data_IF_052457665726
#
_entry.id   IF_052457665726
#
_cell.length_a   1.000
_cell.length_b   1.000
_cell.length_c   1.000
_cell.angle_alpha   90.00
_cell.angle_beta   90.00
_cell.angle_gamma   90.00
#
_symmetry.space_group_name_H-M   'P 1'
#
loop_
_entity.id
_entity.type
_entity.pdbx_description
1 polymer ?
#
# COMPACT_ATOMS: atom_id res chain seq x y z
N UNK A 1 -27.51 9.10 14.33
CA UNK A 1 -26.84 10.13 13.09
C UNK A 1 -27.60 9.38 12.02
N UNK A 2 -28.94 9.99 11.60
CA UNK A 2 -29.22 9.31 10.02
C UNK A 2 -28.11 9.71 8.85
N UNK A 3 -27.98 8.55 8.61
CA UNK A 3 -27.23 9.18 7.27
C UNK A 3 -28.46 9.06 6.03
N UNK A 4 -28.46 10.27 5.38
CA UNK A 4 -29.14 10.62 4.89
C UNK A 4 -28.41 11.02 3.09
N UNK A 5 -27.37 11.40 3.44
CA UNK A 5 -26.42 12.26 1.93
C UNK A 5 -25.80 10.68 1.21
N UNK A 6 -25.25 10.50 -0.03
CA UNK A 6 -24.66 9.70 -0.39
C UNK A 6 -23.39 10.26 0.19
N UNK A 7 -22.90 10.76 0.19
CA UNK A 7 -21.68 11.03 0.58
C UNK A 7 -21.39 11.24 1.55
N UNK A 8 -22.40 11.70 2.86
CA UNK A 8 -22.25 10.91 4.35
C UNK A 8 -22.09 9.04 4.04
N UNK A 9 -22.91 8.52 3.65
CA UNK A 9 -22.95 7.25 3.30
C UNK A 9 -21.64 6.55 2.79
N UNK A 10 -21.01 7.20 1.75
CA UNK A 10 -19.65 6.43 1.32
C UNK A 10 -17.96 6.80 2.64
N UNK A 11 -17.96 8.24 2.95
CA UNK A 11 -17.02 8.18 4.32
C UNK A 11 -18.12 6.97 5.27
N UNK A 12 -19.26 7.18 5.54
CA UNK A 12 -19.17 6.45 7.04
C UNK A 12 -18.45 4.70 6.82
N UNK A 13 -19.01 4.35 5.58
CA UNK A 13 -18.36 3.38 4.33
C UNK A 13 -16.84 3.22 4.97
N UNK A 14 -15.78 4.20 4.38
CA UNK A 14 -14.85 4.13 4.42
C UNK A 14 -13.99 3.96 5.85
N UNK A 15 -14.74 4.97 6.67
CA UNK A 15 -14.62 5.18 8.39
C UNK A 15 -14.35 3.52 9.05
N UNK A 16 -15.97 3.20 8.66
CA UNK A 16 -16.11 1.87 9.14
C UNK A 16 -15.31 0.77 9.18
N UNK A 17 -14.60 0.79 7.89
CA UNK A 17 -13.29 -0.59 7.23
C UNK A 17 -12.57 0.04 7.83
N UNK A 18 -11.39 1.55 7.90
CA UNK A 18 -10.77 1.76 8.66
C UNK A 18 -10.51 1.52 10.45
N UNK A 19 -11.99 1.30 10.78
CA UNK A 19 -11.97 0.89 12.24
C UNK A 19 -12.02 -0.70 12.39
N UNK A 20 -12.33 -0.96 11.47
CA UNK A 20 -12.31 -2.80 11.08
C UNK A 20 -10.62 -3.04 11.57
N UNK A 21 -9.93 -2.46 10.89
CA UNK A 21 -8.35 -2.50 10.22
C UNK A 21 -7.51 -2.25 11.73
N UNK A 22 -8.69 -0.82 12.30
CA UNK A 22 -7.70 -1.11 13.49
C UNK A 22 -8.00 -1.57 14.94
N UNK A 23 -8.91 -2.80 14.44
CA UNK A 23 -9.56 -3.91 15.51
C UNK A 23 -10.87 -3.52 16.48
N UNK A 24 -11.06 -2.36 16.02
CA UNK A 24 -12.51 -1.85 16.78
C UNK A 24 -13.40 -2.46 16.32
N UNK A 25 -13.73 -3.62 16.12
CA UNK A 25 -14.93 -4.48 15.49
C UNK A 25 -16.21 -4.26 15.98
N UNK A 26 -16.56 -3.98 17.26
CA UNK A 26 -17.68 -3.72 17.72
C UNK A 26 -18.37 -2.02 17.24
N UNK A 27 -17.05 -1.29 16.74
CA UNK A 27 -17.64 0.25 16.55
C UNK A 27 -18.02 -0.02 14.75
N UNK A 28 -17.21 -0.69 14.06
CA UNK A 28 -17.59 -1.01 12.48
C UNK A 28 -18.85 -1.50 12.37
N UNK A 29 -18.80 -2.50 13.56
CA UNK A 29 -20.30 -3.60 13.34
C UNK A 29 -21.56 -2.52 13.53
N UNK A 30 -21.41 -1.25 14.67
CA UNK A 30 -22.58 -0.24 15.03
C UNK A 30 -22.75 0.50 13.65
N UNK A 31 -22.26 0.75 12.79
CA UNK A 31 -21.86 1.81 11.63
C UNK A 31 -22.56 0.81 10.52
N UNK A 32 -22.01 -0.05 10.14
CA UNK A 32 -22.57 -1.01 9.48
C UNK A 32 -24.15 -1.11 9.53
N UNK A 33 -24.64 -1.77 10.37
CA UNK A 33 -25.80 -2.00 10.61
C UNK A 33 -27.05 -0.68 10.57
N UNK A 34 -26.17 0.33 10.52
CA UNK A 34 -26.88 1.69 10.10
C UNK A 34 -27.13 1.91 8.84
N UNK A 35 -26.10 1.40 8.24
CA UNK A 35 -25.81 1.79 6.45
C UNK A 35 -26.33 0.53 5.70
N UNK A 36 -27.40 -0.14 6.69
CA UNK A 36 -28.10 -1.29 5.48
C UNK A 36 -28.85 -0.90 5.26
N UNK A 37 -29.54 0.15 6.21
CA UNK A 37 -30.98 0.95 5.87
C UNK A 37 -30.69 2.35 5.34
N UNK A 38 -29.62 2.31 4.52
CA UNK A 38 -28.91 3.23 3.65
C UNK A 38 -30.01 3.31 2.40
N UNK A 39 -30.61 4.38 2.21
CA UNK A 39 -31.24 4.92 0.73
C UNK A 39 -30.64 4.62 -0.32
N UNK A 40 -29.17 4.92 -0.48
CA UNK A 40 -28.58 4.35 -1.58
C UNK A 40 -28.26 2.66 -1.91
N UNK A 41 -27.87 1.84 -2.81
CA UNK A 41 -28.19 0.27 -3.14
C UNK A 41 -26.80 0.23 -2.89
N UNK A 42 -25.92 1.21 -3.57
CA UNK A 42 -24.42 0.45 -3.50
C UNK A 42 -23.48 0.79 -1.94
N UNK A 43 -24.18 1.46 -1.03
CA UNK A 43 -23.49 1.79 -0.05
C UNK A 43 -23.91 0.69 0.88
N UNK A 44 -25.39 0.37 0.54
CA UNK A 44 -26.35 -0.84 1.57
C UNK A 44 -26.05 -2.00 1.02
N UNK A 45 -25.60 -2.24 -0.12
CA UNK A 45 -25.00 -3.99 -0.79
C UNK A 45 -23.29 -3.93 -0.02
N UNK A 46 -22.74 -3.00 0.01
CA UNK A 46 -21.32 -3.31 0.65
C UNK A 46 -21.43 -3.56 1.83
N UNK A 47 -22.41 -3.04 2.54
CA UNK A 47 -22.32 -2.88 4.41
C UNK A 47 -22.82 -3.68 4.48
N UNK A 48 -23.86 -4.54 3.69
CA UNK A 48 -24.55 -6.00 3.72
C UNK A 48 -23.17 -7.33 3.78
N UNK A 49 -22.34 -7.14 2.82
CA UNK A 49 -21.38 -7.73 2.44
C UNK A 49 -20.29 -8.03 3.58
N UNK A 50 -20.02 -6.99 4.23
CA UNK A 50 -19.41 -6.72 5.23
C UNK A 50 -19.75 -6.84 6.98
N UNK A 51 -21.26 -6.92 6.54
CA UNK A 51 -22.15 -7.36 8.11
C UNK A 51 -21.78 -9.27 7.68
N UNK A 52 -21.82 -9.82 6.59
CA UNK A 52 -21.81 -10.76 6.76
C UNK A 52 -20.33 -11.56 7.35
N UNK A 53 -19.18 -10.82 6.81
CA UNK A 53 -18.23 -11.07 7.56
C UNK A 53 -18.72 -11.45 8.96
N UNK A 54 -18.87 -10.61 9.53
CA UNK A 54 -18.81 -10.90 11.25
C UNK A 54 -20.01 -11.75 11.68
N UNK A 55 -20.90 -12.13 10.59
CA UNK A 55 -21.70 -13.69 11.17
C UNK A 55 -20.89 -14.61 10.84
N UNK A 56 -20.43 -14.99 9.84
CA UNK A 56 -19.64 -15.75 9.64
C UNK A 56 -18.65 -16.00 10.45
N UNK A 57 -18.01 -14.91 10.92
CA UNK A 57 -16.76 -15.10 12.03
C UNK A 57 -17.20 -15.62 13.36
N UNK A 58 -18.32 -14.94 13.67
CA UNK A 58 -19.13 -15.45 15.04
C UNK A 58 -20.16 -16.75 14.44
N UNK A 59 -20.27 -17.60 13.87
CA UNK A 59 -20.98 -18.71 13.00
C UNK A 59 -19.39 -19.99 13.65
N UNK A 60 -18.22 -18.95 12.92
CA UNK A 60 -17.10 -19.76 12.87
C UNK A 60 -16.36 -20.04 14.14
N UNK A 61 -16.69 -19.70 15.16
CA UNK A 61 -16.27 -19.55 16.69
C UNK A 61 -17.13 -20.34 16.89
N UNK A 62 -16.15 -21.62 16.74
CA UNK A 62 -16.67 -22.97 17.27
C UNK A 62 -16.95 -23.05 18.72
N UNK A 63 -18.46 -23.50 18.98
CA UNK A 63 -18.57 -23.33 20.39
C UNK A 63 -18.06 -24.76 21.35
N UNK A 64 -16.64 -25.28 20.99
CA UNK A 64 -16.01 -26.23 21.69
C UNK A 64 -14.99 -26.08 22.09
N UNK A 65 -14.25 -25.15 21.69
CA UNK A 65 -12.85 -24.53 21.99
C UNK A 65 -12.47 -23.32 22.26
N UNK A 66 -12.38 -23.10 23.90
CA UNK A 66 -11.47 -21.76 23.92
C UNK A 66 -10.94 -21.68 22.85
N UNK A 67 -10.37 -20.70 22.09
CA UNK A 67 -9.50 -20.65 21.37
C UNK A 67 -8.16 -19.76 22.12
N UNK A 68 -7.64 -20.74 23.21
CA UNK A 68 -6.47 -20.60 23.75
C UNK A 68 -5.28 -20.66 22.64
N UNK A 69 -5.55 -18.99 21.94
CA UNK A 69 -3.84 -18.61 22.46
C UNK A 69 -2.98 -19.41 23.01
N UNK A 70 -2.29 -20.59 22.45
CA UNK A 70 -1.71 -22.09 23.01
C UNK A 70 -0.90 -22.47 21.90
N UNK A 71 -0.04 -22.32 21.10
CA UNK A 71 0.85 -22.78 20.47
C UNK A 71 -0.08 -23.82 19.65
N UNK A 72 -0.23 -22.78 18.07
CA UNK A 72 -0.66 -23.91 17.00
C UNK A 72 0.55 -24.37 16.68
N UNK A 73 0.66 -25.11 16.44
CA UNK A 73 2.07 -25.72 16.14
C UNK A 73 3.04 -25.64 14.61
N UNK A 74 1.69 -24.83 14.30
CA UNK A 74 2.53 -23.32 12.44
C UNK A 74 3.65 -23.09 13.66
N UNK A 75 3.79 -22.26 15.36
CA UNK A 75 4.91 -21.70 15.44
C UNK A 75 6.31 -22.49 15.27
N UNK A 76 6.65 -23.50 15.09
CA UNK A 76 7.46 -24.59 14.83
C UNK A 76 8.16 -24.02 13.49
N UNK A 77 7.08 -23.86 12.44
CA UNK A 77 7.79 -23.64 11.20
C UNK A 77 8.37 -22.03 10.89
N UNK A 78 7.89 -21.04 12.15
CA UNK A 78 8.60 -19.79 12.15
C UNK A 78 9.74 -19.82 12.91
N UNK A 79 10.01 -20.51 13.68
CA UNK A 79 11.13 -20.56 14.51
C UNK A 79 12.15 -21.18 14.21
N UNK A 80 12.01 -22.40 13.48
CA UNK A 80 12.91 -23.07 12.35
C UNK A 80 13.46 -22.25 11.49
N UNK A 81 13.07 -21.11 11.11
CA UNK A 81 13.52 -20.13 9.98
C UNK A 81 13.57 -19.16 10.58
N UNK A 82 14.28 -18.91 12.46
CA UNK A 82 14.83 -17.48 13.48
C UNK A 82 15.84 -18.80 13.57
N UNK A 83 15.97 -19.95 14.11
CA UNK A 83 17.23 -20.66 14.82
C UNK A 83 18.15 -20.82 13.46
N UNK A 84 17.91 -20.95 12.25
CA UNK A 84 18.91 -20.89 10.96
C UNK A 84 19.54 -19.86 11.04
N UNK A 85 19.11 -18.76 11.54
CA UNK A 85 19.37 -17.31 10.96
C UNK A 85 19.94 -16.80 12.31
N UNK A 86 20.58 -17.02 13.63
CA UNK A 86 21.19 -16.34 14.62
C UNK A 86 22.38 -16.49 14.53
N UNK A 87 22.96 -16.76 13.27
CA UNK A 87 24.23 -16.23 12.65
C UNK A 87 24.52 -14.69 11.74
N UNK A 88 23.12 -14.48 11.03
CA UNK A 88 22.71 -13.34 10.28
C UNK A 88 22.71 -12.20 11.40
N UNK A 89 22.63 -12.05 12.08
CA UNK A 89 22.78 -10.78 13.04
C UNK A 89 24.66 -10.63 13.37
N UNK A 90 25.02 -11.69 13.16
CA UNK A 90 26.86 -11.42 13.57
C UNK A 90 27.69 -11.04 12.04
N UNK A 91 26.77 -10.65 11.21
CA UNK A 91 27.71 -10.54 9.58
C UNK A 91 26.67 -9.03 9.05
N UNK A 92 25.73 -8.35 10.22
CA UNK A 92 25.27 -7.27 10.10
C UNK A 92 25.90 -6.03 10.50
N UNK A 93 26.80 -6.64 11.13
CA UNK A 93 28.04 -5.44 12.23
C UNK A 93 29.75 -5.80 12.03
N UNK A 94 29.76 -6.78 10.76
CA UNK A 94 30.95 -7.22 10.32
C UNK A 94 31.33 -7.00 9.04
N UNK A 95 30.11 -6.59 7.92
CA UNK A 95 30.09 -6.20 6.84
C UNK A 95 30.00 -4.88 6.47
N UNK A 96 30.49 -4.07 7.07
CA UNK A 96 30.94 -2.96 6.56
C UNK A 96 32.34 -3.45 5.35
N UNK A 97 31.91 -3.15 3.96
CA UNK A 97 32.84 -3.33 2.78
C UNK A 97 32.44 -4.87 2.13
N UNK A 98 31.55 -5.03 1.30
CA UNK A 98 31.67 -5.77 0.32
C UNK A 98 30.06 -6.40 -0.34
N UNK A 99 28.92 -4.94 -0.41
CA UNK A 99 27.90 -5.32 -1.35
C UNK A 99 28.46 -4.64 -2.45
N UNK A 100 28.69 -5.36 -3.43
CA UNK A 100 29.66 -5.26 -5.29
C UNK A 100 28.84 -3.54 -5.58
N UNK A 101 30.27 -3.08 -5.87
CA UNK A 101 29.96 -1.23 -6.00
C UNK A 101 28.66 -1.55 -7.42
N UNK A 102 28.13 -2.34 -7.68
CA UNK A 102 27.69 -2.54 -9.00
C UNK A 102 26.14 -2.93 -8.95
N UNK A 103 25.52 -2.85 -7.38
CA UNK A 103 24.03 -3.05 -7.20
C UNK A 103 23.67 -1.64 -6.41
N UNK A 104 24.74 -0.81 -5.89
CA UNK A 104 24.24 0.28 -5.41
C UNK A 104 24.44 1.68 -6.53
N UNK A 105 25.02 1.03 -7.67
CA UNK A 105 25.37 1.99 -9.17
C UNK A 105 24.20 1.48 -10.10
N UNK A 106 23.34 0.66 -9.67
CA UNK A 106 22.23 0.29 -10.90
C UNK A 106 20.84 1.36 -10.24
N UNK A 107 20.74 1.28 -8.81
CA UNK A 107 20.21 2.03 -8.48
C UNK A 107 19.97 3.73 -8.70
N UNK A 108 21.47 3.94 -8.88
CA UNK A 108 22.03 5.70 -9.16
C UNK A 108 21.63 5.59 -9.99
N UNK A 109 22.13 4.92 -11.28
CA UNK A 109 21.86 4.95 -12.84
C UNK A 109 20.04 5.13 -12.74
N UNK A 110 19.48 4.11 -12.28
CA UNK A 110 18.15 4.06 -12.35
C UNK A 110 17.26 5.86 -11.96
N UNK A 111 17.80 6.16 -10.87
CA UNK A 111 17.18 7.49 -10.38
C UNK A 111 17.57 8.77 -11.54
N UNK A 112 19.04 8.52 -11.66
CA UNK A 112 19.85 10.21 -12.70
C UNK A 112 19.16 9.97 -14.11
N UNK A 113 18.88 8.49 -14.56
CA UNK A 113 18.09 8.57 -16.04
C UNK A 113 16.81 9.83 -16.48
N UNK A 114 15.99 9.99 -15.01
CA UNK A 114 14.87 10.90 -15.57
C UNK A 114 15.18 12.24 -15.64
N UNK A 115 16.28 12.53 -14.87
CA UNK A 115 16.95 13.97 -14.65
C UNK A 115 17.29 13.88 -15.65
N UNK A 116 18.25 13.13 -16.31
CA UNK A 116 19.12 13.36 -17.41
C UNK A 116 18.32 13.21 -18.55
N UNK A 117 17.30 12.66 -19.14
CA UNK A 117 16.26 13.07 -19.61
C UNK A 117 15.60 14.22 -20.15
N UNK A 118 15.27 14.53 -19.01
CA UNK A 118 14.79 16.16 -19.08
C UNK A 118 16.22 17.09 -19.22
N UNK A 119 17.17 17.23 -18.79
CA UNK A 119 18.22 18.02 -19.62
C UNK A 119 18.66 17.65 -20.37
N UNK A 120 18.77 16.48 -21.36
CA UNK A 120 18.73 16.28 -22.39
C UNK A 120 17.91 16.57 -23.15
N UNK A 121 16.61 16.71 -23.43
CA UNK A 121 15.49 17.51 -23.81
C UNK A 121 15.83 19.50 -23.47
N UNK A 122 15.64 19.28 -22.51
CA UNK A 122 16.15 20.98 -22.46
C UNK A 122 16.94 21.77 -22.97
N UNK A 123 18.13 21.19 -23.83
CA UNK A 123 19.39 21.22 -24.29
C UNK A 123 19.05 21.10 -25.45
N UNK A 124 18.45 20.30 -25.85
CA UNK A 124 18.23 19.85 -27.56
C UNK A 124 17.51 21.07 -28.03
N UNK A 125 16.62 21.36 -27.26
CA UNK A 125 15.77 22.88 -27.40
C UNK A 125 16.43 24.11 -27.57
N UNK A 126 17.52 24.18 -26.89
CA UNK A 126 17.95 25.15 -26.52
C UNK A 126 19.24 25.25 -28.31
N UNK A 127 19.81 23.86 -28.58
CA UNK A 127 20.36 23.98 -29.67
C UNK A 127 19.57 23.86 -30.87
N UNK A 128 18.37 23.41 -30.98
CA UNK A 128 17.51 23.97 -32.18
C UNK A 128 17.27 25.85 -32.39
N UNK A 129 16.89 25.97 -31.28
CA UNK A 129 17.07 27.52 -31.55
C UNK A 129 18.58 27.93 -31.67
N UNK A 130 19.29 27.55 -31.58
CA UNK A 130 20.62 28.13 -32.31
C UNK A 130 21.15 27.64 -33.58
N UNK A 131 20.98 26.28 -34.53
CA UNK A 131 20.90 25.94 -35.43
C UNK A 131 19.64 26.62 -36.33
N UNK A 132 18.63 26.75 -36.28
CA UNK A 132 17.34 27.38 -36.65
C UNK A 132 17.70 29.20 -36.75
N UNK A 133 18.45 29.96 -35.65
CA UNK A 133 18.24 31.23 -35.66
C UNK A 133 20.17 31.31 -36.92
N UNK A 134 20.95 30.42 -37.17
CA UNK A 134 22.12 30.40 -38.10
C UNK A 134 21.71 29.80 -39.20
N UNK A 135 20.38 29.21 -40.15
CA UNK A 135 19.97 29.00 -41.00
C UNK A 135 19.23 29.63 -41.48
N UNK A 136 18.59 30.78 -40.17
CA UNK A 136 17.45 31.90 -40.41
C UNK A 136 18.64 32.94 -41.34
N UNK A 137 19.67 33.21 -40.87
CA UNK A 137 20.67 34.11 -41.01
C UNK A 137 21.53 34.33 -42.18
N UNK A 138 21.83 32.81 -42.41
CA UNK A 138 22.43 32.70 -44.23
C UNK A 138 21.28 32.53 -44.85
N UNK A 139 20.11 32.69 -44.96
CA UNK A 139 19.21 33.06 -45.75
C UNK A 139 18.55 34.63 -46.09
N UNK A 140 19.06 35.31 -45.21
CA UNK A 140 18.84 36.84 -45.09
C UNK A 140 20.17 37.79 -45.65
N UNK A 141 20.86 37.28 -46.13
CA UNK A 141 22.26 37.71 -46.90
C UNK A 141 22.23 37.51 -48.48
#
# INVERSE_FOLDING_TARGET
VVVQSELHGLAALQWSICQDSLRKAEKARRIYEKLLSHPNPRVSKKARQLMFSFQAMERRKVKGSSFMEGNTGYQDYFVAFVKDKTNYKAQEEKEGEAMGTNETLLYVILFASPILMVFILWLHREGICTEVTKSCQLLYM
#
